data_IF_119644006845
#
_entry.id   IF_119644006845
#
_cell.length_a   1.000
_cell.length_b   1.000
_cell.length_c   1.000
_cell.angle_alpha   90.00
_cell.angle_beta   90.00
_cell.angle_gamma   90.00
#
_symmetry.space_group_name_H-M   'P 1'
#
loop_
_entity.id
_entity.type
_entity.pdbx_description
1 polymer ?
#
# COMPACT_ATOMS: atom_id res chain seq x y z
N UNK A 1 -15.75 -25.69 14.09
CA UNK A 1 -15.50 -25.92 13.07
C UNK A 1 -15.28 -25.07 11.80
N UNK A 2 -14.93 -24.25 11.46
CA UNK A 2 -14.88 -23.55 10.41
C UNK A 2 -14.49 -24.11 9.14
N UNK A 3 -15.16 -24.18 8.22
CA UNK A 3 -14.59 -24.77 6.79
C UNK A 3 -14.35 -23.76 6.02
N UNK A 4 -12.84 -24.53 5.27
CA UNK A 4 -11.85 -23.80 4.36
C UNK A 4 -12.65 -23.81 2.93
N UNK A 5 -13.77 -22.59 3.30
CA UNK A 5 -14.02 -22.18 1.46
C UNK A 5 -12.36 -22.40 0.61
N UNK A 6 -12.56 -23.05 -0.58
CA UNK A 6 -12.02 -22.48 -1.58
C UNK A 6 -11.17 -21.38 -2.24
N UNK A 7 -9.93 -21.63 -2.18
CA UNK A 7 -9.42 -19.56 -2.28
C UNK A 7 -9.29 -19.39 -3.59
N UNK A 8 -10.29 -17.99 -4.17
CA UNK A 8 -10.05 -17.69 -5.59
C UNK A 8 -8.65 -16.74 -5.31
N UNK A 9 -8.26 -16.30 -6.38
CA UNK A 9 -6.25 -16.03 -6.92
C UNK A 9 -6.70 -14.59 -6.55
N UNK A 10 -5.74 -14.48 -5.35
CA UNK A 10 -5.59 -12.76 -5.33
C UNK A 10 -5.66 -12.25 -3.42
N UNK A 11 -6.05 -13.27 -2.74
CA UNK A 11 -5.66 -12.99 -1.65
C UNK A 11 -4.25 -12.82 -0.92
N UNK A 12 -3.31 -11.87 -0.87
CA UNK A 12 -2.59 -11.65 0.49
C UNK A 12 -2.47 -12.63 1.66
N UNK A 13 -2.27 -13.54 1.81
CA UNK A 13 -2.04 -14.39 3.22
C UNK A 13 -0.83 -13.92 3.76
N UNK A 14 -0.89 -13.33 4.63
CA UNK A 14 -0.34 -12.77 5.49
C UNK A 14 0.64 -13.57 6.58
N UNK A 15 1.67 -14.42 5.94
CA UNK A 15 2.30 -15.85 5.76
C UNK A 15 3.44 -15.47 6.93
N UNK A 16 3.83 -16.04 8.80
CA UNK A 16 4.35 -15.91 9.39
C UNK A 16 5.46 -16.97 8.93
N UNK A 17 5.90 -17.72 7.79
CA UNK A 17 6.63 -18.32 7.58
C UNK A 17 8.21 -18.05 7.24
N UNK A 18 8.15 -17.12 6.69
CA UNK A 18 9.49 -16.41 6.72
C UNK A 18 10.34 -15.94 8.29
N UNK A 19 9.64 -15.25 9.01
CA UNK A 19 9.93 -15.12 10.26
C UNK A 19 10.13 -16.74 11.11
N UNK A 20 9.27 -17.61 10.84
CA UNK A 20 9.51 -18.83 11.80
C UNK A 20 10.51 -19.27 11.59
N UNK A 21 11.01 -19.55 10.08
CA UNK A 21 12.36 -19.92 9.29
C UNK A 21 13.52 -19.15 9.45
N UNK A 22 13.34 -17.74 10.02
CA UNK A 22 14.50 -16.89 10.76
C UNK A 22 14.51 -17.37 11.98
N UNK A 23 13.53 -17.57 12.72
CA UNK A 23 14.14 -17.81 13.96
C UNK A 23 14.34 -19.41 14.17
N UNK A 24 14.11 -20.31 13.15
CA UNK A 24 14.17 -21.80 13.40
C UNK A 24 15.78 -21.58 13.27
N UNK A 25 16.47 -21.06 11.72
CA UNK A 25 17.75 -20.87 11.80
C UNK A 25 18.52 -20.39 12.79
N UNK A 26 18.39 -19.06 13.19
CA UNK A 26 19.37 -17.83 13.57
C UNK A 26 19.31 -17.76 15.47
N UNK A 27 17.95 -18.47 15.58
CA UNK A 27 17.63 -18.70 17.34
C UNK A 27 17.62 -20.00 17.35
N UNK A 28 18.14 -20.92 17.65
CA UNK A 28 17.46 -22.41 17.88
C UNK A 28 17.06 -22.74 19.04
N UNK A 29 17.31 -21.66 20.20
CA UNK A 29 17.17 -22.56 21.82
C UNK A 29 15.68 -21.76 21.89
N UNK A 30 15.77 -21.00 21.52
CA UNK A 30 14.50 -19.79 21.57
C UNK A 30 13.45 -20.24 20.56
N UNK A 31 13.64 -20.72 19.46
CA UNK A 31 12.76 -21.82 19.24
C UNK A 31 12.42 -23.27 19.58
N UNK A 32 13.26 -23.70 20.06
CA UNK A 32 12.93 -24.96 20.87
C UNK A 32 11.95 -24.87 22.36
N UNK A 33 12.48 -23.52 22.75
CA UNK A 33 11.59 -23.18 24.00
C UNK A 33 10.40 -22.70 23.56
N UNK A 34 10.05 -21.91 22.85
CA UNK A 34 8.48 -21.48 22.29
C UNK A 34 7.92 -22.72 21.49
N UNK A 35 8.23 -23.17 21.13
CA UNK A 35 7.63 -24.95 20.52
C UNK A 35 7.17 -25.99 21.70
N UNK A 36 8.28 -26.15 22.48
CA UNK A 36 7.90 -27.16 23.90
C UNK A 36 6.88 -26.63 24.82
N UNK A 37 6.61 -25.12 25.10
CA UNK A 37 5.88 -24.54 25.47
C UNK A 37 4.15 -24.33 24.54
N UNK A 38 4.45 -24.63 23.64
CA UNK A 38 3.10 -24.38 22.66
C UNK A 38 2.81 -25.87 22.05
N UNK A 39 3.41 -27.24 22.16
CA UNK A 39 2.86 -28.75 22.39
C UNK A 39 2.56 -28.77 23.83
N UNK A 40 3.39 -28.33 25.12
CA UNK A 40 2.33 -28.29 26.54
C UNK A 40 1.25 -27.21 26.51
N UNK A 41 0.96 -26.64 25.46
CA UNK A 41 -0.25 -25.62 25.79
C UNK A 41 -1.21 -26.86 25.22
N UNK A 42 -0.82 -27.60 23.80
CA UNK A 42 -1.86 -28.16 22.82
C UNK A 42 -1.88 -29.43 23.57
N UNK A 43 -1.07 -30.29 24.81
CA UNK A 43 -1.43 -31.37 25.46
C UNK A 43 -2.30 -31.15 26.33
N UNK A 44 -2.18 -29.86 27.34
CA UNK A 44 -3.16 -29.86 27.76
C UNK A 44 -4.79 -29.15 27.31
N UNK A 45 -4.65 -28.77 26.35
CA UNK A 45 -5.54 -28.63 25.64
C UNK A 45 -6.68 -29.86 25.43
N UNK A 46 -5.88 -31.05 24.92
CA UNK A 46 -6.03 -32.35 24.67
C UNK A 46 -6.58 -33.45 25.76
N UNK A 47 -6.33 -33.11 26.93
CA UNK A 47 -7.13 -34.00 27.18
C UNK A 47 -8.44 -33.62 28.44
N UNK A 48 -9.27 -32.79 27.48
CA UNK A 48 -10.45 -32.23 27.33
C UNK A 48 -11.39 -32.57 26.70
N UNK A 49 -11.22 -34.17 25.74
CA UNK A 49 -12.14 -34.82 24.87
C UNK A 49 -11.18 -35.94 24.61
N UNK A 50 -12.10 -37.08 25.18
CA UNK A 50 -11.89 -38.59 25.23
C UNK A 50 -12.85 -39.01 23.60
N UNK A 51 -12.09 -39.31 22.71
CA UNK A 51 -12.19 -40.23 21.82
C UNK A 51 -13.63 -40.69 20.98
N UNK A 52 -13.62 -41.00 19.61
CA UNK A 52 -12.58 -41.86 18.96
C UNK A 52 -12.64 -41.83 17.36
N UNK A 53 -11.31 -42.19 16.88
CA UNK A 53 -11.07 -42.99 15.84
C UNK A 53 -11.50 -42.01 14.27
N UNK A 54 -10.86 -41.74 13.36
CA UNK A 54 -10.57 -42.55 11.59
C UNK A 54 -8.59 -42.41 11.44
N UNK A 55 -8.22 -43.27 11.24
CA UNK A 55 -6.98 -43.14 10.08
C UNK A 55 -7.10 -42.92 9.12
N UNK A 56 -6.10 -41.99 8.61
CA UNK A 56 -5.66 -42.45 7.14
C UNK A 56 -3.95 -42.01 6.86
N UNK A 57 -3.11 -42.47 6.32
CA UNK A 57 -2.23 -42.29 5.83
C UNK A 57 -1.32 -41.75 4.34
N UNK A 58 -0.81 -40.88 4.33
CA UNK A 58 0.06 -41.00 3.00
C UNK A 58 1.04 -39.86 2.98
N UNK A 59 2.20 -39.67 2.77
CA UNK A 59 3.11 -39.93 2.35
C UNK A 59 3.36 -38.60 1.14
N UNK A 60 4.44 -38.28 1.08
CA UNK A 60 5.55 -37.78 0.84
C UNK A 60 5.69 -37.31 -0.75
N UNK A 61 5.59 -36.35 -1.42
CA UNK A 61 6.54 -35.69 -2.76
C UNK A 61 7.17 -34.07 -2.25
N UNK A 62 8.53 -34.66 -2.52
CA UNK A 62 9.20 -33.66 -2.63
C UNK A 62 9.19 -32.67 -4.26
N UNK A 63 9.14 -31.17 -4.19
CA UNK A 63 9.21 -30.81 -5.68
C UNK A 63 10.94 -30.22 -4.91
N UNK A 64 11.76 -29.55 -5.99
CA UNK A 64 12.58 -29.01 -6.09
C UNK A 64 12.73 -27.65 -6.83
N UNK A 65 12.67 -26.65 -6.18
CA UNK A 65 12.76 -25.26 -6.89
C UNK A 65 14.31 -24.63 -6.30
N UNK A 66 14.66 -23.78 -7.67
CA UNK A 66 15.85 -22.69 -7.61
C UNK A 66 15.75 -22.12 -6.80
N UNK A 67 17.23 -21.49 -6.09
CA UNK A 67 17.06 -20.61 -5.09
C UNK A 67 17.18 -19.24 -5.78
N UNK A 68 16.30 -18.75 -5.67
CA UNK A 68 16.14 -16.99 -6.01
C UNK A 68 16.84 -16.34 -4.62
N UNK A 69 17.94 -16.18 -4.61
CA UNK A 69 18.47 -15.38 -3.74
C UNK A 69 18.02 -14.11 -3.62
N UNK A 70 17.11 -13.22 -2.65
CA UNK A 70 16.59 -12.18 -2.41
C UNK A 70 17.51 -11.45 -1.65
N UNK A 71 18.22 -10.31 -2.43
CA UNK A 71 19.34 -9.58 -2.08
C UNK A 71 18.82 -8.68 -1.36
N UNK A 72 19.14 -8.67 -0.06
CA UNK A 72 19.18 -7.46 0.96
C UNK A 72 20.30 -6.79 0.50
N UNK A 73 20.09 -5.51 0.24
CA UNK A 73 21.21 -4.54 -0.25
C UNK A 73 21.95 -4.48 1.09
N UNK A 74 23.50 -4.22 0.78
CA UNK A 74 24.19 -3.93 1.84
C UNK A 74 24.37 -2.91 2.52
N UNK A 75 24.54 -2.83 3.24
CA UNK A 75 24.43 -0.92 4.09
C UNK A 75 25.30 0.02 3.50
N UNK A 76 26.59 -1.16 3.04
CA UNK A 76 27.27 0.66 2.13
C UNK A 76 26.65 0.66 0.75
N UNK A 77 25.64 -0.28 0.14
CA UNK A 77 25.32 0.08 -1.28
C UNK A 77 24.38 1.13 -1.13
N UNK A 78 23.45 0.71 0.18
CA UNK A 78 22.36 1.69 0.82
C UNK A 78 23.35 3.09 0.65
N UNK A 79 24.37 3.43 1.94
CA UNK A 79 25.32 4.60 1.81
C UNK A 79 25.30 5.35 1.12
N UNK A 80 25.48 4.85 -0.34
CA UNK A 80 26.24 4.91 -1.59
C UNK A 80 24.97 5.23 -2.70
N UNK A 81 24.08 5.00 -2.56
CA UNK A 81 22.43 5.37 -3.09
C UNK A 81 22.36 5.99 -2.37
N UNK A 82 22.25 6.84 -1.01
CA UNK A 82 21.85 7.93 -0.46
C UNK A 82 23.13 9.52 -0.70
N UNK A 83 23.71 9.35 -1.80
CA UNK A 83 24.84 10.32 -2.07
C UNK A 83 23.89 11.18 -3.58
N UNK A 84 24.19 12.26 -2.95
CA UNK A 84 23.28 13.18 -3.98
C UNK A 84 24.57 13.31 -5.19
N UNK A 85 23.90 13.36 -6.35
CA UNK A 85 24.86 12.93 -7.41
C UNK A 85 25.34 13.86 -7.94
N UNK A 86 26.78 13.66 -8.06
CA UNK A 86 27.05 14.88 -9.13
C UNK A 86 26.87 15.63 -9.99
N UNK A 87 26.94 17.02 -10.63
CA UNK A 87 26.33 17.64 -11.46
C UNK A 87 26.86 16.55 -12.84
N UNK A 88 28.06 16.42 -12.83
CA UNK A 88 28.80 15.45 -14.33
C UNK A 88 28.18 13.88 -14.02
N UNK A 89 27.12 13.46 -13.16
CA UNK A 89 26.74 12.18 -13.52
C UNK A 89 25.40 12.15 -14.53
N UNK A 90 25.54 11.07 -15.26
CA UNK A 90 24.75 10.77 -16.43
C UNK A 90 23.16 11.00 -16.06
N UNK A 91 22.66 10.41 -14.99
CA UNK A 91 21.20 10.69 -14.36
C UNK A 91 21.32 11.86 -14.00
N UNK A 92 22.08 12.60 -13.36
CA UNK A 92 21.97 14.24 -13.04
C UNK A 92 21.09 14.75 -14.29
N UNK A 93 22.31 14.69 -15.08
CA UNK A 93 22.64 15.47 -16.34
C UNK A 93 21.25 15.24 -17.57
N UNK A 94 20.68 14.00 -17.32
CA UNK A 94 19.29 13.39 -18.01
C UNK A 94 18.24 14.10 -17.37
N UNK A 95 18.26 14.51 -16.01
CA UNK A 95 17.11 14.41 -15.44
C UNK A 95 16.90 16.41 -15.38
N UNK A 96 18.17 16.92 -15.55
CA UNK A 96 18.19 18.34 -15.69
C UNK A 96 17.58 18.78 -16.91
N UNK A 97 18.09 17.54 -18.02
CA UNK A 97 18.00 17.86 -19.60
C UNK A 97 16.24 17.93 -19.44
N UNK A 98 15.83 17.09 -18.74
CA UNK A 98 14.20 16.72 -18.58
C UNK A 98 13.28 17.79 -18.25
N UNK A 99 13.60 18.45 -16.96
CA UNK A 99 13.47 19.80 -16.23
C UNK A 99 13.59 21.21 -17.23
N UNK A 100 14.78 21.46 -17.63
CA UNK A 100 14.94 22.14 -18.68
C UNK A 100 13.78 22.06 -19.71
N UNK A 101 13.73 21.03 -21.02
CA UNK A 101 12.92 20.50 -21.68
C UNK A 101 11.33 21.58 -21.55
N UNK A 102 11.04 20.85 -19.95
CA UNK A 102 9.55 21.27 -19.46
C UNK A 102 9.70 22.59 -19.40
N UNK A 103 10.65 23.27 -18.73
CA UNK A 103 10.43 24.70 -18.29
C UNK A 103 10.45 25.66 -20.18
N UNK A 104 11.42 25.27 -20.41
CA UNK A 104 11.22 26.11 -22.09
C UNK A 104 9.94 25.91 -23.19
N UNK A 105 9.61 24.52 -23.12
CA UNK A 105 8.17 24.24 -24.08
C UNK A 105 7.05 25.20 -23.16
N UNK A 106 7.33 24.79 -21.77
CA UNK A 106 5.85 25.72 -20.89
C UNK A 106 6.05 26.83 -20.72
N UNK A 107 7.13 27.19 -21.28
CA UNK A 107 7.73 28.76 -21.01
C UNK A 107 7.44 29.07 -19.84
N UNK A 108 7.83 28.20 -18.18
CA UNK A 108 7.57 28.76 -17.02
C UNK A 108 9.18 29.49 -16.92
N UNK A 109 9.42 30.17 -15.49
CA UNK A 109 9.67 30.89 -14.98
C UNK A 109 11.32 30.06 -14.20
N UNK A 110 12.59 30.50 -14.32
CA UNK A 110 13.75 29.74 -13.76
C UNK A 110 13.22 29.68 -12.17
N UNK A 111 12.31 30.24 -11.69
CA UNK A 111 12.21 30.33 -10.39
C UNK A 111 11.49 29.17 -9.45
N UNK A 112 10.97 28.30 -11.03
CA UNK A 112 9.91 27.31 -10.93
C UNK A 112 10.63 26.32 -10.10
N UNK A 113 11.75 25.88 -10.36
CA UNK A 113 12.72 24.84 -9.75
C UNK A 113 13.29 25.30 -7.98
N UNK A 114 13.42 26.78 -7.84
CA UNK A 114 13.22 26.75 -6.25
C UNK A 114 11.85 26.71 -6.01
N UNK A 115 10.78 26.77 -6.25
CA UNK A 115 9.33 26.43 -5.54
C UNK A 115 9.77 25.49 -4.64
N UNK A 116 8.81 25.28 -3.55
CA UNK A 116 8.85 24.54 -2.36
C UNK A 116 8.16 23.27 -2.52
N UNK A 117 6.68 23.49 -3.88
CA UNK A 117 6.17 22.42 -4.39
C UNK A 117 6.73 21.38 -5.08
N UNK A 118 7.92 22.24 -5.99
CA UNK A 118 9.21 21.50 -7.08
C UNK A 118 10.20 20.78 -6.06
N UNK A 119 10.52 21.34 -5.24
CA UNK A 119 11.49 20.92 -4.26
C UNK A 119 11.08 20.14 -3.46
N UNK A 120 9.61 19.67 -2.79
CA UNK A 120 9.38 18.91 -2.39
C UNK A 120 8.76 17.12 -3.03
N UNK A 121 9.30 17.43 -4.15
CA UNK A 121 8.78 16.00 -4.88
C UNK A 121 9.62 15.35 -4.99
N UNK A 122 11.25 15.82 -4.90
CA UNK A 122 12.59 15.54 -5.13
C UNK A 122 13.10 15.02 -3.60
N UNK A 123 12.86 16.06 -2.64
CA UNK A 123 13.20 15.61 -1.12
C UNK A 123 12.97 15.03 -0.24
N UNK A 124 11.28 14.68 -0.78
CA UNK A 124 10.62 13.82 0.50
C UNK A 124 11.30 12.56 0.22
N UNK A 125 11.67 12.19 1.01
CA UNK A 125 12.22 10.45 0.68
C UNK A 125 11.54 9.20 1.21
N UNK A 126 10.04 9.75 1.42
CA UNK A 126 9.19 8.50 2.39
C UNK A 126 8.03 8.65 2.06
N UNK A 127 7.74 9.71 2.09
CA UNK A 127 6.29 9.80 1.76
C UNK A 127 5.47 10.02 0.70
N UNK A 128 4.67 9.04 0.00
CA UNK A 128 3.45 8.89 -1.23
C UNK A 128 2.56 9.55 -0.40
N UNK A 129 2.58 10.85 -0.45
CA UNK A 129 1.65 12.07 0.15
C UNK A 129 0.27 11.73 -1.21
N UNK A 130 -0.58 11.76 -0.30
CA UNK A 130 -2.02 11.04 -0.51
C UNK A 130 -2.97 11.99 -1.10
N UNK A 131 -3.40 12.36 -1.84
CA UNK A 131 -4.42 13.11 -2.16
C UNK A 131 -5.98 12.53 -2.41
N UNK A 132 -6.95 13.21 -1.64
CA UNK A 132 -8.43 13.38 -2.14
C UNK A 132 -8.84 14.06 -2.70
N UNK A 133 -9.33 13.85 -4.30
CA UNK A 133 -10.33 15.25 -4.51
C UNK A 133 -11.77 14.41 -5.04
N UNK A 134 -12.49 15.85 -4.90
CA UNK A 134 -14.23 15.57 -5.32
C UNK A 134 -14.17 16.76 -6.34
N UNK A 135 -14.75 16.40 -7.62
CA UNK A 135 -15.00 16.74 -8.50
C UNK A 135 -16.58 16.52 -8.63
N UNK A 136 -17.33 18.09 -9.24
CA UNK A 136 -18.32 17.47 -9.71
C UNK A 136 -18.02 17.95 -11.11
N UNK A 137 -19.24 17.20 -11.97
CA UNK A 137 -19.18 16.91 -13.40
C UNK A 137 -21.06 17.12 -13.39
N UNK A 138 -21.13 18.28 -14.14
CA UNK A 138 -22.67 18.63 -15.21
C UNK A 138 -22.66 19.35 -16.16
N UNK A 139 -23.89 19.00 -16.36
CA UNK A 139 -24.30 19.59 -17.84
C UNK A 139 -26.06 20.61 -17.30
N UNK A 140 -26.18 21.79 -17.84
CA UNK A 140 -26.67 22.55 -18.18
C UNK A 140 -27.94 22.72 -18.93
N UNK A 141 -28.74 23.67 -19.04
CA UNK A 141 -29.78 23.16 -19.91
C UNK A 141 -29.73 23.47 -21.58
N UNK A 142 -28.79 24.22 -21.88
CA UNK A 142 -27.69 23.54 -23.23
C UNK A 142 -27.46 23.03 -23.69
N UNK A 143 -27.29 21.73 -23.04
CA UNK A 143 -26.37 20.42 -22.67
C UNK A 143 -24.71 21.14 -22.85
N UNK A 144 -24.50 22.23 -22.10
CA UNK A 144 -22.85 22.59 -21.87
C UNK A 144 -22.75 22.11 -20.80
N UNK A 145 -21.23 20.92 -20.89
CA UNK A 145 -20.87 20.68 -19.61
C UNK A 145 -20.10 21.62 -18.68
N UNK A 146 -20.07 21.33 -17.18
CA UNK A 146 -19.54 22.13 -16.30
C UNK A 146 -18.86 21.00 -16.27
N UNK A 147 -16.81 20.89 -15.19
CA UNK A 147 -16.33 20.67 -14.40
C UNK A 147 -15.66 20.92 -13.64
N UNK A 148 -15.93 20.77 -12.62
CA UNK A 148 -15.21 21.58 -11.54
C UNK A 148 -15.03 20.75 -10.22
N UNK A 149 -13.23 21.08 -9.84
CA UNK A 149 -12.98 19.99 -8.69
C UNK A 149 -13.22 21.33 -7.87
N UNK A 150 -14.21 20.97 -6.67
CA UNK A 150 -15.17 21.12 -5.84
C UNK A 150 -13.76 20.74 -4.43
N UNK A 151 -12.81 20.08 -4.23
CA UNK A 151 -11.88 19.96 -2.89
C UNK A 151 -10.85 19.12 -3.68
N UNK A 152 -9.45 19.02 -3.55
CA UNK A 152 -8.37 19.12 -3.39
C UNK A 152 -7.07 19.08 -2.35
N UNK A 153 -7.22 18.00 -1.18
CA UNK A 153 -6.67 18.21 -0.31
C UNK A 153 -6.20 16.70 -0.06
N UNK A 154 -5.01 16.84 0.69
CA UNK A 154 -3.89 16.26 1.73
C UNK A 154 -4.94 15.00 2.30
N UNK A 155 -4.75 13.98 2.53
CA UNK A 155 -5.11 12.61 2.49
C UNK A 155 -4.13 11.92 3.11
N UNK A 156 -3.07 12.32 4.88
CA UNK A 156 -2.14 11.56 4.98
C UNK A 156 -2.76 10.28 5.70
N UNK A 157 -3.78 10.15 6.44
CA UNK A 157 -3.93 9.15 6.98
C UNK A 157 -4.67 7.62 6.27
N UNK A 158 -4.36 6.63 6.78
CA UNK A 158 -4.40 5.57 6.26
C UNK A 158 -5.98 5.60 5.32
N UNK A 159 -6.05 4.88 3.90
CA UNK A 159 -6.88 4.41 3.42
C UNK A 159 -8.17 3.89 3.33
N UNK A 160 -8.57 3.56 4.55
CA UNK A 160 -9.52 2.57 4.91
C UNK A 160 -10.76 3.27 4.56
N UNK A 161 -11.98 2.17 4.13
CA UNK A 161 -13.05 2.93 3.86
C UNK A 161 -13.87 3.74 4.99
N UNK A 162 -13.65 3.74 5.99
CA UNK A 162 -14.19 4.38 7.14
C UNK A 162 -13.57 6.46 6.99
N UNK A 163 -12.17 5.71 7.13
CA UNK A 163 -10.99 7.40 6.58
C UNK A 163 -11.47 8.10 5.24
N UNK A 164 -11.98 7.29 4.17
CA UNK A 164 -12.54 7.46 2.95
C UNK A 164 -13.78 8.61 3.16
N UNK A 165 -14.37 7.72 3.50
CA UNK A 165 -16.02 8.15 4.19
C UNK A 165 -15.96 9.22 5.07
N UNK A 166 -15.37 9.62 6.14
CA UNK A 166 -15.10 10.45 6.79
C UNK A 166 -14.26 11.74 5.96
N UNK A 167 -13.63 11.62 5.25
CA UNK A 167 -13.20 12.96 4.35
C UNK A 167 -13.86 13.51 3.69
N UNK A 168 -14.53 12.73 2.83
CA UNK A 168 -15.88 12.79 1.65
C UNK A 168 -16.35 13.74 2.31
N UNK A 169 -17.52 13.37 3.78
CA UNK A 169 -18.55 13.32 4.41
C UNK A 169 -17.90 15.47 4.69
N UNK A 170 -16.52 15.76 5.27
CA UNK A 170 -16.09 16.68 5.23
C UNK A 170 -16.31 17.64 4.55
N UNK A 171 -15.59 17.17 2.91
CA UNK A 171 -15.80 17.88 2.05
C UNK A 171 -17.41 18.14 1.13
N UNK A 172 -18.08 17.15 1.31
CA UNK A 172 -19.49 17.87 1.24
C UNK A 172 -20.02 19.19 1.96
N UNK A 173 -20.13 18.28 3.27
CA UNK A 173 -20.60 19.70 4.30
C UNK A 173 -19.55 20.84 4.15
N UNK A 174 -18.32 21.33 3.77
CA UNK A 174 -17.49 22.15 3.27
C UNK A 174 -19.27 22.77 2.30
N UNK A 175 -18.90 22.49 0.93
CA UNK A 175 -19.80 22.68 0.03
C UNK A 175 -21.14 22.97 0.45
N UNK A 176 -21.85 22.67 1.73
CA UNK A 176 -23.04 22.52 1.59
C UNK A 176 -23.59 21.47 0.84
N UNK A 177 -23.36 20.71 0.57
CA UNK A 177 -23.93 19.36 -0.58
C UNK A 177 -24.40 18.52 0.52
N UNK A 178 -26.01 18.69 0.28
CA UNK A 178 -26.65 18.10 1.28
C UNK A 178 -26.96 16.64 0.75
N UNK A 179 -27.32 15.59 1.78
CA UNK A 179 -27.48 14.11 0.75
C UNK A 179 -28.13 13.80 -0.24
N UNK A 180 -29.18 14.50 -0.32
CA UNK A 180 -30.32 14.65 -1.42
C UNK A 180 -30.43 14.84 -2.33
N UNK A 181 -28.81 15.79 -2.98
CA UNK A 181 -27.98 15.78 -4.10
C UNK A 181 -26.97 15.32 -4.73
N UNK A 182 -26.84 13.77 -3.28
CA UNK A 182 -26.16 12.77 -4.26
C UNK A 182 -26.54 12.07 -5.10
N UNK A 183 -26.91 12.61 -5.81
CA UNK A 183 -27.38 11.28 -6.93
C UNK A 183 -26.76 10.18 -7.64
N UNK A 184 -25.51 10.70 -7.92
CA UNK A 184 -24.11 9.77 -9.24
C UNK A 184 -23.04 10.43 -8.06
N UNK A 185 -22.01 9.24 -7.70
CA UNK A 185 -20.74 9.28 -6.87
C UNK A 185 -20.10 8.58 -7.94
N UNK A 186 -19.18 8.55 -8.59
CA UNK A 186 -18.00 8.08 -9.60
C UNK A 186 -16.85 7.86 -9.01
N UNK A 187 -16.31 6.79 -8.49
CA UNK A 187 -15.02 6.47 -7.97
C UNK A 187 -14.78 5.27 -8.61
N UNK A 188 -13.48 4.96 -8.49
CA UNK A 188 -12.01 3.88 -8.89
C UNK A 188 -12.77 2.32 -8.26
N UNK A 189 -11.91 1.20 -8.89
CA UNK A 189 -12.43 0.16 -8.25
C UNK A 189 -11.30 -0.25 -7.42
N UNK A 190 -10.94 0.52 -6.51
CA UNK A 190 -9.65 0.11 -5.44
C UNK A 190 -11.37 -0.32 -3.67
N UNK A 191 -10.38 -1.29 -3.17
CA UNK A 191 -11.26 -2.26 -2.46
C UNK A 191 -11.52 -0.77 -1.66
N UNK A 192 -10.76 -0.27 -0.93
CA UNK A 192 -11.45 0.82 0.12
C UNK A 192 -12.10 1.90 -0.55
N UNK A 193 -11.75 2.34 -1.57
CA UNK A 193 -12.98 3.09 -2.25
C UNK A 193 -14.21 2.69 -2.65
N UNK A 194 -14.38 1.48 -2.36
CA UNK A 194 -16.07 0.44 -2.80
C UNK A 194 -16.23 0.68 -1.58
N UNK A 195 -15.18 0.39 -0.47
CA UNK A 195 -15.91 0.50 1.63
C UNK A 195 -16.26 1.48 1.28
N UNK A 196 -15.76 2.82 1.55
CA UNK A 196 -15.72 4.14 1.92
C UNK A 196 -16.87 5.11 0.78
N UNK A 197 -17.02 4.65 0.08
CA UNK A 197 -18.11 5.51 -0.88
C UNK A 197 -19.14 4.90 -1.35
N UNK A 198 -20.40 4.05 -0.73
CA UNK A 198 -21.02 3.45 -0.20
C UNK A 198 -22.28 3.98 -0.09
#
# INVERSE_FOLDING_TARGET
MIKRGTMEAGQKCFSTTPLHNHIKINHPKEYHIERNKNEQKRKAQAVNKITPEFFSTSTTVKKETVSETSKQTSIDEYLKSQKVWSINDSRSQTIHRKIGLMMALDKQPFTLVEDTAFLQIWTCPISHESFISLSSHSIDKDFNRFDVVLHASHFPESHTGINISKKLESMWDSWKIQAERRHILVRDGASNMISGVI
#
